data_IF_197256182246
#
_entry.id   IF_197256182246
#
_cell.length_a   1.000
_cell.length_b   1.000
_cell.length_c   1.000
_cell.angle_alpha   90.00
_cell.angle_beta   90.00
_cell.angle_gamma   90.00
#
_symmetry.space_group_name_H-M   'P 1'
#
loop_
_entity.id
_entity.type
_entity.pdbx_description
1 polymer ?
#
# COMPACT_ATOMS: atom_id res chain seq x y z
N UNK A 1 -6.60 18.59 10.87
CA UNK A 1 -6.07 17.68 9.72
C UNK A 1 -7.09 16.93 8.97
N UNK A 2 -8.29 16.10 9.88
CA UNK A 2 -9.43 15.30 9.81
C UNK A 2 -10.41 15.76 9.12
N UNK A 3 -11.21 17.57 9.09
CA UNK A 3 -11.81 18.31 8.55
C UNK A 3 -10.70 18.39 7.06
N UNK A 4 -9.60 18.74 6.54
CA UNK A 4 -9.18 18.83 5.43
C UNK A 4 -9.10 17.21 4.42
N UNK A 5 -9.32 15.97 5.91
CA UNK A 5 -9.37 15.07 4.68
C UNK A 5 -10.81 14.86 4.25
N UNK A 6 -11.66 15.21 5.22
CA UNK A 6 -13.16 14.68 4.64
C UNK A 6 -13.53 16.17 3.43
N UNK A 7 -12.93 17.09 3.89
CA UNK A 7 -13.07 18.03 2.44
C UNK A 7 -12.22 17.65 1.30
N UNK A 8 -11.27 16.81 1.26
CA UNK A 8 -10.75 16.20 0.13
C UNK A 8 -11.77 15.75 -0.90
N UNK A 9 -12.48 14.97 -0.05
CA UNK A 9 -13.76 14.06 -1.15
C UNK A 9 -14.99 14.90 -1.68
N UNK A 10 -15.02 16.21 -1.16
CA UNK A 10 -16.17 17.12 -1.55
C UNK A 10 -15.18 17.98 -2.46
N UNK A 11 -14.00 18.57 -2.32
CA UNK A 11 -13.53 19.62 -2.94
C UNK A 11 -13.90 19.35 -4.52
N UNK A 12 -13.73 20.56 -5.38
CA UNK A 12 -13.88 20.56 -6.84
C UNK A 12 -12.51 19.97 -7.44
N UNK A 13 -12.66 18.97 -8.13
CA UNK A 13 -11.66 18.63 -9.25
C UNK A 13 -10.55 18.91 -9.55
N UNK A 14 -10.62 20.47 -9.82
CA UNK A 14 -9.60 21.18 -9.92
C UNK A 14 -8.60 21.58 -8.84
N UNK A 15 -9.21 21.95 -7.77
CA UNK A 15 -8.43 21.88 -6.05
C UNK A 15 -7.95 20.46 -5.46
N UNK A 16 -8.67 19.49 -6.06
CA UNK A 16 -8.09 18.44 -5.39
C UNK A 16 -6.54 18.02 -5.29
N UNK A 17 -5.75 18.10 -6.41
CA UNK A 17 -4.84 18.04 -6.22
C UNK A 17 -3.71 18.25 -5.42
N UNK A 18 -3.99 19.95 -5.58
CA UNK A 18 -3.10 21.06 -4.52
C UNK A 18 -3.37 20.84 -2.97
N UNK A 19 -4.64 20.77 -2.93
CA UNK A 19 -5.40 20.34 -1.09
C UNK A 19 -4.50 18.92 -0.90
N UNK A 20 -4.61 17.69 -1.35
CA UNK A 20 -3.75 16.45 -1.33
C UNK A 20 -2.58 17.08 -1.49
N UNK A 21 -1.60 17.48 -1.71
CA UNK A 21 -0.38 18.12 -1.88
C UNK A 21 -0.17 18.86 -0.70
N UNK A 22 -0.91 19.74 -0.48
CA UNK A 22 -0.97 20.37 1.30
C UNK A 22 -1.07 19.43 2.34
N UNK A 23 -1.96 18.68 2.43
CA UNK A 23 -2.01 17.89 3.38
C UNK A 23 -0.99 17.01 3.55
N UNK A 24 -0.68 16.42 2.40
CA UNK A 24 0.40 15.44 3.23
C UNK A 24 1.85 16.45 3.09
N UNK A 25 2.73 17.67 3.14
CA UNK A 25 2.62 18.32 3.53
C UNK A 25 2.47 19.29 5.42
N UNK A 26 1.35 18.81 5.59
CA UNK A 26 0.88 19.39 6.72
C UNK A 26 1.16 18.00 7.83
N UNK A 27 1.03 16.82 6.88
CA UNK A 27 0.98 15.12 7.48
C UNK A 27 2.96 15.47 8.02
N UNK A 28 3.46 15.98 6.94
CA UNK A 28 5.28 15.93 7.38
C UNK A 28 5.55 16.46 7.77
N UNK A 29 4.67 17.85 8.13
CA UNK A 29 5.79 18.90 9.45
C UNK A 29 5.27 18.79 10.63
N UNK A 30 3.69 18.63 11.08
CA UNK A 30 2.69 18.83 12.07
C UNK A 30 2.92 17.49 12.92
N UNK A 31 3.71 16.30 12.04
CA UNK A 31 2.91 15.08 12.90
C UNK A 31 3.15 14.45 14.40
N UNK A 32 2.42 14.21 15.28
CA UNK A 32 2.89 14.76 16.84
C UNK A 32 3.77 13.38 17.08
N UNK A 33 3.78 12.59 16.28
CA UNK A 33 3.95 11.06 16.25
C UNK A 33 4.26 10.34 14.94
N UNK A 34 5.23 9.62 14.33
CA UNK A 34 5.31 8.89 13.40
C UNK A 34 4.37 7.45 12.90
N UNK A 35 3.67 7.18 14.09
CA UNK A 35 2.31 6.01 13.81
C UNK A 35 0.99 7.03 13.36
N UNK A 36 0.68 7.81 13.94
CA UNK A 36 -0.10 9.22 13.58
C UNK A 36 0.19 9.34 12.00
N UNK A 37 1.44 9.72 11.58
CA UNK A 37 1.90 9.76 10.72
C UNK A 37 1.58 9.17 9.50
N UNK A 38 1.81 7.80 9.77
CA UNK A 38 1.39 6.66 8.73
C UNK A 38 0.53 6.54 8.69
N UNK A 39 -0.86 6.83 9.56
CA UNK A 39 -2.15 6.66 9.79
C UNK A 39 -2.86 8.04 8.81
N UNK A 40 -2.42 9.04 8.62
CA UNK A 40 -2.80 9.73 8.27
C UNK A 40 -2.20 9.88 7.04
N UNK A 41 -1.56 9.16 6.41
CA UNK A 41 -0.88 9.29 4.90
C UNK A 41 -1.61 7.98 4.33
N UNK A 42 -1.76 6.66 5.04
CA UNK A 42 -2.86 6.10 4.80
C UNK A 42 -4.30 6.61 4.54
N UNK A 43 -4.90 7.22 5.41
CA UNK A 43 -6.21 8.13 5.05
C UNK A 43 -6.36 9.07 4.21
N UNK A 44 -5.10 9.57 3.66
CA UNK A 44 -4.90 10.36 2.84
C UNK A 44 -4.88 10.06 1.45
N UNK A 45 -4.24 8.89 1.05
CA UNK A 45 -4.49 7.58 0.15
C UNK A 45 -5.78 7.14 -0.34
N UNK A 46 -6.20 6.75 0.77
CA UNK A 46 -7.73 6.25 0.81
C UNK A 46 -8.88 7.13 -0.12
N UNK A 47 -8.68 8.67 0.91
CA UNK A 47 -9.39 9.87 0.10
C UNK A 47 -9.12 10.57 -0.90
N UNK A 48 -7.66 10.83 -1.54
CA UNK A 48 -7.28 11.58 -2.17
C UNK A 48 -7.23 10.92 -3.36
N UNK A 49 -6.83 9.29 -3.84
CA UNK A 49 -7.37 8.68 -4.61
C UNK A 49 -6.18 8.91 -5.40
N UNK A 50 -6.62 9.37 -6.75
CA UNK A 50 -5.84 9.40 -7.72
C UNK A 50 -5.07 10.89 -7.90
N UNK A 51 -5.46 11.68 -6.92
CA UNK A 51 -5.16 13.17 -6.79
C UNK A 51 -3.92 13.10 -6.35
N UNK A 52 -2.65 12.06 -5.25
CA UNK A 52 -2.02 11.85 -4.77
C UNK A 52 -0.71 11.67 -5.74
N UNK A 53 -0.02 12.20 -6.22
CA UNK A 53 1.08 12.12 -7.13
C UNK A 53 2.23 11.32 -6.11
N UNK A 54 3.48 10.75 -7.30
CA UNK A 54 4.46 9.39 -7.11
C UNK A 54 5.44 10.46 -5.96
N UNK A 55 5.50 11.98 -6.10
CA UNK A 55 6.24 12.77 -4.74
C UNK A 55 5.81 12.59 -3.43
N UNK A 56 4.58 12.55 -3.50
CA UNK A 56 4.07 12.75 -1.66
C UNK A 56 4.26 10.98 -1.81
N UNK A 57 3.77 10.25 -2.23
CA UNK A 57 4.38 8.53 -2.15
C UNK A 57 5.55 8.34 -1.71
N UNK A 58 6.52 8.89 -2.09
CA UNK A 58 7.81 8.80 -1.89
C UNK A 58 8.36 9.18 -0.65
N UNK A 59 8.15 10.22 -0.18
CA UNK A 59 7.86 10.87 0.71
C UNK A 59 7.73 9.62 2.30
N UNK A 60 5.81 9.26 2.05
CA UNK A 60 5.88 8.33 2.69
C UNK A 60 6.42 7.08 2.62
N UNK A 61 6.96 6.18 1.70
CA UNK A 61 8.02 5.36 1.62
C UNK A 61 9.16 5.73 2.48
N UNK A 62 9.60 6.76 2.13
CA UNK A 62 11.35 7.24 2.36
C UNK A 62 11.47 7.30 3.88
N UNK A 63 10.18 7.61 4.78
CA UNK A 63 9.75 7.64 6.57
C UNK A 63 9.74 6.23 6.23
N UNK A 64 9.00 5.17 5.87
CA UNK A 64 9.08 3.76 6.27
C UNK A 64 10.50 2.92 6.42
N UNK A 65 10.92 3.42 5.35
CA UNK A 65 12.49 2.48 4.86
C UNK A 65 13.47 3.60 5.61
N UNK A 66 13.18 4.17 6.59
CA UNK A 66 14.18 4.83 7.85
C UNK A 66 13.60 4.85 9.01
N UNK A 67 12.26 4.38 9.42
CA UNK A 67 12.23 4.20 10.20
C UNK A 67 11.49 2.09 10.27
N UNK A 68 12.52 0.99 10.96
CA UNK A 68 12.10 0.12 10.89
C UNK A 68 11.22 -0.76 11.83
N UNK A 69 11.01 0.20 13.05
CA UNK A 69 9.91 0.23 13.65
C UNK A 69 8.38 0.31 13.67
N UNK A 70 8.13 1.01 12.58
CA UNK A 70 7.20 1.43 11.66
C UNK A 70 6.76 0.04 10.12
N UNK A 71 7.72 -0.48 10.35
CA UNK A 71 7.28 -1.50 8.94
C UNK A 71 6.29 -2.71 9.19
N UNK A 72 6.78 -3.29 10.35
CA UNK A 72 5.29 -4.13 10.56
C UNK A 72 4.24 -3.87 10.58
N UNK A 73 3.80 -2.53 11.21
CA UNK A 73 2.31 -1.68 11.29
C UNK A 73 2.07 -0.94 10.18
N UNK A 74 2.69 -0.57 9.11
CA UNK A 74 2.50 -0.05 7.84
C UNK A 74 2.12 -1.03 6.73
N UNK A 75 3.04 -2.37 7.05
CA UNK A 75 2.28 -3.45 6.40
C UNK A 75 1.02 -4.27 6.61
N UNK A 76 0.77 -4.11 8.01
CA UNK A 76 -0.44 -4.83 8.22
C UNK A 76 -1.69 -3.62 8.02
N UNK A 77 -1.26 -2.24 8.01
CA UNK A 77 -2.57 -1.37 8.09
C UNK A 77 -2.85 -0.90 6.57
N UNK A 78 -1.71 -1.21 5.68
CA UNK A 78 -1.69 -1.12 4.25
C UNK A 78 -2.58 -2.14 3.62
N UNK A 79 -2.47 -3.63 4.45
CA UNK A 79 -2.69 -4.73 3.82
C UNK A 79 -4.25 -4.77 4.07
N UNK A 80 -4.58 -4.63 5.03
CA UNK A 80 -6.12 -4.19 5.94
C UNK A 80 -6.99 -3.48 4.54
N UNK A 81 -6.41 -1.66 4.61
CA UNK A 81 -7.20 -1.43 3.25
C UNK A 81 -7.12 -1.52 1.86
N UNK A 82 -5.84 -2.07 1.72
CA UNK A 82 -6.33 -2.63 0.35
C UNK A 82 -7.27 -3.72 0.04
N UNK A 83 -7.16 -4.58 1.58
CA UNK A 83 -8.59 -5.95 1.20
C UNK A 83 -10.38 -5.23 1.67
N UNK A 84 -10.23 -3.79 1.77
CA UNK A 84 -11.32 -3.28 1.65
C UNK A 84 -11.70 -2.88 0.42
N UNK A 85 -13.18 -3.57 0.20
CA UNK A 85 -13.91 -3.78 -1.06
C UNK A 85 -13.99 -2.33 -1.51
N UNK A 86 -13.88 -1.07 -0.94
CA UNK A 86 -14.33 0.30 -0.49
C UNK A 86 -13.46 0.59 -1.36
N UNK A 87 -12.22 0.41 -1.40
CA UNK A 87 -10.89 0.93 -1.67
C UNK A 87 -10.58 0.26 -2.90
N UNK A 88 -11.16 -0.59 -4.00
CA UNK A 88 -10.87 -1.77 -5.21
C UNK A 88 -10.65 -0.65 -6.32
N UNK A 89 -10.86 0.85 -6.39
CA UNK A 89 -10.45 1.64 -7.53
C UNK A 89 -9.40 2.88 -7.00
N UNK A 90 -8.90 2.33 -5.66
CA UNK A 90 -7.52 3.41 -5.42
C UNK A 90 -6.52 3.00 -5.81
N UNK A 91 -5.84 2.83 -6.92
CA UNK A 91 -4.74 2.64 -7.67
C UNK A 91 -3.47 3.41 -6.67
N UNK A 92 -3.40 4.05 -6.52
CA UNK A 92 -2.51 4.74 -5.41
C UNK A 92 -2.34 3.87 -4.36
N UNK A 93 -3.03 4.30 -3.80
CA UNK A 93 -3.47 3.47 -2.29
C UNK A 93 -2.75 1.50 -2.84
N UNK A 94 -3.17 0.88 -3.88
CA UNK A 94 -2.96 -0.83 -3.97
C UNK A 94 -1.74 -0.40 -4.53
N UNK A 95 -0.88 0.39 -5.09
CA UNK A 95 0.13 0.05 -5.54
C UNK A 95 1.17 0.43 -4.13
N UNK A 96 0.66 1.49 -3.79
CA UNK A 96 1.28 2.01 -2.60
C UNK A 96 1.73 0.43 -1.39
N UNK A 97 0.32 -0.11 -0.97
CA UNK A 97 0.42 -1.54 -0.84
C UNK A 97 0.94 -2.52 -1.05
N UNK A 98 1.13 -3.09 -2.27
CA UNK A 98 1.90 -3.35 -3.12
C UNK A 98 3.21 -3.49 -2.73
N UNK A 99 3.55 -1.96 -2.98
CA UNK A 99 5.24 -2.15 -2.79
C UNK A 99 5.61 -2.26 -0.99
N UNK A 100 4.96 -1.41 0.02
CA UNK A 100 4.96 -1.63 1.08
C UNK A 100 5.13 -3.75 1.80
N UNK A 101 3.87 -4.32 0.63
CA UNK A 101 3.84 -5.45 1.44
C UNK A 101 5.49 -6.35 0.39
N UNK A 102 5.62 -6.07 -1.01
CA UNK A 102 6.76 -6.25 -0.70
C UNK A 102 8.24 -5.97 -0.58
N UNK A 103 7.94 -4.92 0.58
CA UNK A 103 9.64 -5.03 1.07
C UNK A 103 9.62 -5.69 2.38
N UNK A 104 8.31 -4.82 2.91
CA UNK A 104 8.34 -5.32 4.48
C UNK A 104 6.85 -6.52 4.91
N UNK A 105 6.53 -7.06 4.07
CA UNK A 105 5.41 -8.12 4.26
C UNK A 105 6.16 -9.29 5.73
N UNK A 106 7.38 -9.68 5.59
CA UNK A 106 7.91 -10.26 6.52
C UNK A 106 7.93 -9.73 7.88
N UNK A 107 7.82 -8.39 8.17
CA UNK A 107 7.71 -7.50 9.12
C UNK A 107 6.40 -7.54 9.73
N UNK A 108 5.54 -7.61 8.64
CA UNK A 108 3.82 -7.58 8.60
C UNK A 108 3.13 -9.21 9.38
N UNK A 109 3.90 -10.28 9.35
CA UNK A 109 4.06 -11.45 10.02
C UNK A 109 4.90 -11.55 11.39
N UNK A 110 5.47 -10.75 11.76
CA UNK A 110 6.29 -10.63 13.20
C UNK A 110 5.18 -9.90 14.25
N UNK A 111 4.83 -10.99 15.33
CA UNK A 111 3.74 -10.40 16.04
C UNK A 111 4.77 -9.62 17.31
N UNK A 112 6.34 -9.62 17.19
CA UNK A 112 7.22 -8.74 18.20
C UNK A 112 6.86 -7.29 17.35
N UNK A 113 6.99 -7.05 16.28
CA UNK A 113 6.56 -5.53 16.02
C UNK A 113 5.50 -4.94 15.54
N UNK A 114 4.39 -5.52 16.81
CA UNK A 114 3.25 -5.07 16.78
C UNK A 114 2.97 -3.93 18.04
N UNK A 115 2.60 -2.61 17.65
CA UNK A 115 2.53 -1.33 18.38
C UNK A 115 1.30 -1.91 20.00
N UNK A 116 1.18 -1.20 21.04
CA UNK A 116 0.63 -1.63 22.07
C UNK A 116 -1.05 -1.37 21.78
N UNK A 117 -1.41 -0.39 20.66
CA UNK A 117 -2.68 -0.07 20.48
C UNK A 117 -2.96 -0.58 19.55
N UNK A 118 -2.23 -1.80 18.64
CA UNK A 118 -2.78 -1.68 17.15
C UNK A 118 -3.87 -3.08 17.51
N UNK A 119 -4.89 -3.18 16.80
CA UNK A 119 -6.34 -4.02 16.56
C UNK A 119 -5.02 -5.13 15.98
N UNK A 120 -5.53 -6.37 16.66
CA UNK A 120 -5.05 -7.42 16.56
C UNK A 120 -5.30 -7.95 14.80
N UNK A 121 -4.30 -8.30 13.92
CA UNK A 121 -4.29 -8.89 12.91
C UNK A 121 -3.56 -10.10 12.88
N UNK A 122 -4.42 -11.47 13.10
CA UNK A 122 -3.83 -12.29 12.51
C UNK A 122 -3.76 -12.51 10.37
N UNK A 123 -2.46 -12.36 10.27
CA UNK A 123 -1.47 -12.28 8.78
C UNK A 123 -1.29 -13.50 8.45
N UNK A 124 -0.97 -13.81 7.36
CA UNK A 124 -0.40 -15.27 6.32
C UNK A 124 0.62 -14.86 5.61
N UNK A 125 1.66 -15.49 5.24
CA UNK A 125 2.35 -15.48 3.71
C UNK A 125 1.47 -15.48 3.19
N UNK A 126 0.72 -16.54 2.60
CA UNK A 126 -0.52 -16.48 1.91
C UNK A 126 -1.71 -15.52 1.88
N UNK A 127 -1.78 -14.67 2.88
CA UNK A 127 -3.25 -13.64 2.39
C UNK A 127 -1.92 -12.27 1.98
N UNK A 128 -0.88 -12.47 2.64
CA UNK A 128 -0.41 -11.20 1.29
C UNK A 128 0.16 -11.87 -0.01
N UNK A 129 0.93 -12.83 -0.04
CA UNK A 129 0.91 -13.31 -1.88
C UNK A 129 -0.52 -13.38 -2.40
N UNK A 130 -1.79 -13.38 -1.62
CA UNK A 130 -2.84 -13.66 -2.20
C UNK A 130 -3.60 -12.12 -2.74
N UNK A 131 -3.39 -11.49 -1.92
CA UNK A 131 -3.74 -9.56 -1.96
C UNK A 131 -2.82 -9.50 -3.54
N UNK A 132 -1.61 -9.67 -3.28
CA UNK A 132 -0.60 -8.99 -5.18
C UNK A 132 -1.10 -10.54 -6.13
N UNK A 133 -1.43 -11.18 -6.11
CA UNK A 133 -2.08 -12.13 -6.92
C UNK A 133 -2.59 -11.67 -7.37
N UNK A 134 -4.11 -10.80 -7.24
CA UNK A 134 -5.56 -10.07 -7.26
C UNK A 134 -4.90 -9.56 -8.43
N UNK A 135 -4.16 -8.59 -7.41
CA UNK A 135 -3.80 -7.03 -7.97
C UNK A 135 -2.96 -7.35 -9.65
N UNK A 136 -2.22 -8.58 -9.65
CA UNK A 136 -1.61 -9.27 -10.89
C UNK A 136 -2.75 -9.54 -12.18
N UNK A 137 -3.42 -10.39 -11.37
CA UNK A 137 -4.70 -10.96 -12.38
C UNK A 137 -5.63 -10.48 -12.90
N UNK A 138 -5.69 -9.45 -12.33
CA UNK A 138 -7.54 -8.71 -12.48
C UNK A 138 -7.04 -7.70 -13.73
N UNK A 139 -8.46 -7.73 -14.50
CA UNK A 139 -7.75 -7.45 -15.76
C UNK A 139 -8.68 -5.63 -15.49
N UNK A 140 -9.02 -5.27 -14.72
CA UNK A 140 -8.79 -3.92 -14.44
C UNK A 140 -8.07 -3.41 -13.76
N UNK A 141 -6.88 -3.48 -12.87
CA UNK A 141 -5.57 -3.14 -12.74
C UNK A 141 -4.62 -2.41 -13.06
N UNK A 142 -4.70 -1.35 -13.80
CA UNK A 142 -3.85 -0.42 -14.19
C UNK A 142 -2.40 -1.61 -14.54
N UNK A 143 -1.77 -1.10 -15.22
CA UNK A 143 -0.41 -1.92 -15.91
C UNK A 143 1.18 -1.46 -15.20
N UNK A 144 0.93 0.04 -14.27
CA UNK A 144 1.61 0.40 -13.21
C UNK A 144 1.55 -0.41 -12.04
N UNK A 145 -0.02 -0.82 -11.77
CA UNK A 145 0.16 -1.17 -10.59
C UNK A 145 0.12 -2.17 -10.49
N UNK A 146 0.09 -3.23 -12.19
CA UNK A 146 0.44 -4.56 -11.70
C UNK A 146 2.09 -4.85 -11.91
N UNK A 147 3.08 -3.95 -12.43
CA UNK A 147 4.26 -4.10 -12.55
C UNK A 147 4.46 -4.01 -11.17
N UNK A 148 4.05 -3.01 -9.99
CA UNK A 148 4.95 -2.88 -8.94
C UNK A 148 4.59 -4.59 -7.89
N UNK A 149 3.03 -4.90 -8.13
CA UNK A 149 2.97 -5.93 -7.66
C UNK A 149 3.42 -7.39 -7.65
N UNK A 150 3.51 -7.31 -9.20
CA UNK A 150 4.80 -8.52 -10.07
C UNK A 150 6.16 -8.39 -9.16
N UNK A 151 6.19 -6.94 -8.67
CA UNK A 151 8.14 -6.71 -8.56
C UNK A 151 8.35 -7.14 -7.00
N UNK A 152 6.64 -7.19 -6.52
CA UNK A 152 6.66 -7.58 -4.92
C UNK A 152 6.45 -8.74 -4.97
N UNK A 153 5.91 -9.63 -5.61
CA UNK A 153 5.84 -10.87 -5.83
C UNK A 153 6.67 -11.61 -6.21
N UNK A 154 7.86 -11.18 -6.68
CA UNK A 154 8.93 -11.77 -7.09
C UNK A 154 10.42 -11.63 -6.30
N UNK A 155 9.92 -10.53 -5.31
CA UNK A 155 10.85 -10.12 -3.55
C UNK A 155 10.23 -11.13 -2.77
N UNK A 156 8.69 -11.48 -2.37
CA UNK A 156 8.19 -12.43 -1.78
C UNK A 156 8.46 -13.65 -1.97
N UNK A 157 8.77 -13.98 -3.47
CA UNK A 157 9.24 -15.37 -3.55
C UNK A 157 10.77 -15.81 -3.14
N UNK A 158 11.42 -15.03 -2.50
CA UNK A 158 12.80 -14.87 -2.50
C UNK A 158 13.09 -15.06 -0.62
N UNK A 159 11.68 -14.54 -0.35
CA UNK A 159 11.54 -13.73 1.35
C UNK A 159 10.62 -15.37 1.61
N UNK A 160 9.60 -15.76 1.23
CA UNK A 160 8.98 -17.20 1.40
C UNK A 160 9.55 -18.21 0.83
N UNK A 161 10.06 -19.21 0.77
CA UNK A 161 10.74 -20.16 0.14
C UNK A 161 9.54 -21.06 -0.37
N UNK A 162 8.66 -21.47 0.53
CA UNK A 162 7.02 -22.43 0.72
C UNK A 162 6.29 -21.67 -0.53
N UNK A 163 6.17 -20.66 -0.60
CA UNK A 163 5.35 -20.19 -1.15
C UNK A 163 5.78 -19.54 -2.43
N UNK A 164 7.29 -20.09 -2.51
CA UNK A 164 8.36 -19.84 -3.71
C UNK A 164 7.16 -19.82 -5.65
N UNK A 165 6.25 -21.22 -5.32
CA UNK A 165 5.92 -21.66 -6.58
C UNK A 165 4.56 -20.89 -6.92
N UNK A 166 3.50 -20.35 -5.75
CA UNK A 166 2.80 -19.59 -5.77
C UNK A 166 3.28 -18.37 -6.95
N UNK A 167 4.03 -17.75 -6.07
CA UNK A 167 4.51 -16.46 -6.74
C UNK A 167 4.73 -16.47 -8.29
N UNK A 168 5.61 -17.24 -8.66
CA UNK A 168 5.87 -17.66 -9.89
C UNK A 168 4.81 -18.26 -10.98
N UNK A 169 4.18 -18.94 -10.39
CA UNK A 169 2.62 -18.98 -11.41
C UNK A 169 2.04 -17.76 -11.29
N UNK A 170 1.95 -17.07 -10.68
CA UNK A 170 0.81 -15.75 -10.69
C UNK A 170 1.72 -14.78 -11.86
N UNK A 171 3.09 -14.76 -11.82
CA UNK A 171 4.02 -13.98 -12.63
C UNK A 171 3.47 -14.36 -13.91
N UNK A 172 3.91 -15.67 -13.93
CA UNK A 172 3.84 -16.55 -15.37
C UNK A 172 2.85 -16.74 -16.16
N UNK A 173 1.75 -16.21 -15.27
CA UNK A 173 -0.19 -16.14 -15.79
C UNK A 173 0.00 -14.90 -16.11
N UNK A 174 0.39 -13.92 -15.56
CA UNK A 174 0.33 -12.27 -15.54
C UNK A 174 1.20 -12.16 -17.56
N UNK A 175 2.41 -12.36 -17.55
CA UNK A 175 3.22 -12.32 -18.72
C UNK A 175 2.36 -13.06 -19.90
N UNK A 176 1.74 -14.40 -19.70
CA UNK A 176 1.28 -15.14 -20.38
C UNK A 176 -0.07 -14.49 -20.88
N UNK A 177 -0.71 -13.79 -20.34
CA UNK A 177 -2.06 -13.08 -21.05
C UNK A 177 -1.41 -11.47 -21.58
N UNK A 178 -0.82 -11.27 -21.68
CA UNK A 178 0.15 -10.17 -22.46
C UNK A 178 0.46 -10.42 -23.93
N UNK A 179 0.78 -11.24 -23.73
CA UNK A 179 0.97 -12.14 -24.75
C UNK A 179 0.09 -12.84 -26.10
N UNK A 180 -1.28 -12.13 -25.34
CA UNK A 180 -2.67 -12.68 -26.48
C UNK A 180 -3.13 -11.58 -26.52
N UNK A 181 -2.76 -10.12 -26.43
CA UNK A 181 -3.28 -9.09 -26.76
C UNK A 181 -2.47 -8.39 -28.35
#
# INVERSE_FOLDING_TARGET
LKELLEYLKVADVEFKADVAKRVAGLISQFAPDDKWRVDSFIDLLIKGGSYITNDEIRVFLSLLSNRPELQGYAARSLFKAAHDESNSNHFQLLATSAWVLGEFGDKGLDSGTRLSDEPALVLSELDIINTLKVLVLDTHTPGPVKGVATTALTKLAARFPRQAGICRQSIQTSVGSLNLE
#
